data_IF_177663526475
#
_entry.id   IF_177663526475
#
_cell.length_a   1.000
_cell.length_b   1.000
_cell.length_c   1.000
_cell.angle_alpha   90.00
_cell.angle_beta   90.00
_cell.angle_gamma   90.00
#
_symmetry.space_group_name_H-M   'P 1'
#
loop_
_entity.id
_entity.type
_entity.pdbx_description
1 polymer ?
#
# COMPACT_ATOMS: atom_id res chain seq x y z
N UNK A 1 21.10 2.02 -14.73
CA UNK A 1 20.78 2.81 -13.58
C UNK A 1 20.65 1.08 -12.56
N UNK A 2 22.09 1.27 -11.66
CA UNK A 2 22.01 0.22 -11.22
C UNK A 2 20.92 0.24 -9.75
N UNK A 3 20.88 -0.74 -9.11
CA UNK A 3 19.38 -0.89 -8.17
C UNK A 3 19.64 -0.59 -6.75
N UNK A 4 20.71 -0.05 -6.41
CA UNK A 4 20.78 0.84 -5.35
C UNK A 4 20.47 2.43 -5.95
N UNK A 5 20.42 2.94 -6.85
CA UNK A 5 20.12 4.12 -7.55
C UNK A 5 18.35 4.15 -7.38
N UNK A 6 17.86 3.11 -8.18
CA UNK A 6 16.80 2.80 -8.22
C UNK A 6 15.88 3.19 -6.68
N UNK A 7 16.38 2.44 -5.85
CA UNK A 7 16.11 1.90 -4.51
C UNK A 7 15.74 3.57 -3.99
N UNK A 8 16.97 4.57 -4.15
CA UNK A 8 16.92 5.76 -3.35
C UNK A 8 16.10 6.70 -4.23
N UNK A 9 15.62 6.41 -5.42
CA UNK A 9 14.90 7.51 -6.16
C UNK A 9 13.42 7.20 -5.45
N UNK A 10 13.08 5.96 -5.76
CA UNK A 10 11.91 5.71 -5.15
C UNK A 10 11.33 5.92 -3.36
N UNK A 11 12.86 5.98 -2.66
CA UNK A 11 12.53 6.40 -1.67
C UNK A 11 12.24 8.00 -1.33
N UNK A 12 13.29 8.91 -2.04
CA UNK A 12 13.03 9.85 -2.15
C UNK A 12 11.89 10.57 -2.95
N UNK A 13 11.10 9.68 -3.71
CA UNK A 13 9.87 9.76 -4.45
C UNK A 13 8.40 9.52 -3.39
N UNK A 14 9.00 8.62 -2.52
CA UNK A 14 7.77 8.19 -1.60
C UNK A 14 7.55 9.55 -0.32
N UNK A 15 9.23 9.86 0.28
CA UNK A 15 9.02 10.37 0.96
C UNK A 15 8.88 11.84 0.67
N UNK A 16 9.49 12.64 -0.60
CA UNK A 16 9.45 13.82 -1.09
C UNK A 16 8.20 14.19 -1.16
N UNK A 17 7.29 13.31 -2.02
CA UNK A 17 6.04 13.73 -2.34
C UNK A 17 4.61 13.21 -1.14
N UNK A 18 3.64 13.95 -0.90
CA UNK A 18 2.34 14.05 0.05
C UNK A 18 1.61 13.24 -0.90
N UNK A 19 1.49 13.20 -1.71
CA UNK A 19 0.21 12.35 -2.80
C UNK A 19 0.72 11.50 -2.97
N UNK A 20 1.97 11.23 -3.36
CA UNK A 20 2.53 9.28 -3.73
C UNK A 20 2.40 8.80 -2.53
N UNK A 21 2.94 9.53 -1.23
CA UNK A 21 3.01 8.87 0.15
C UNK A 21 1.73 8.70 0.98
N UNK A 22 0.31 9.65 0.44
CA UNK A 22 -0.97 9.16 0.72
C UNK A 22 -1.71 8.03 -0.21
N UNK A 23 -1.41 8.24 -1.47
CA UNK A 23 -1.55 7.07 -2.76
C UNK A 23 -1.06 5.63 -2.24
N UNK A 24 0.33 5.38 -1.17
CA UNK A 24 0.56 4.46 -0.85
C UNK A 24 -0.46 3.63 0.37
N UNK A 25 -0.76 4.43 0.99
CA UNK A 25 -1.15 4.45 2.65
C UNK A 25 -2.74 4.18 2.03
N UNK A 26 -3.66 4.74 1.51
CA UNK A 26 -4.84 4.33 0.90
C UNK A 26 -5.08 3.02 0.31
N UNK A 27 -4.31 2.80 -0.63
CA UNK A 27 -3.94 1.16 -1.01
C UNK A 27 -3.52 0.40 -0.14
N UNK A 28 -2.67 0.36 1.42
CA UNK A 28 -2.75 -0.42 1.92
C UNK A 28 -4.21 -0.66 3.19
N UNK A 29 -4.57 0.63 2.98
CA UNK A 29 -6.25 0.36 3.80
C UNK A 29 -7.00 -0.11 3.50
N UNK A 30 -7.16 0.20 1.85
CA UNK A 30 -8.01 -0.92 1.40
C UNK A 30 -7.91 -1.60 1.07
N UNK A 31 -6.42 -2.31 1.07
CA UNK A 31 -6.38 -3.58 0.75
C UNK A 31 -6.76 -4.91 2.09
N UNK A 32 -6.00 -3.96 3.23
CA UNK A 32 -6.57 -4.53 4.57
C UNK A 32 -8.33 -4.25 4.83
N UNK A 33 -9.17 -3.78 4.38
CA UNK A 33 -10.15 -4.02 4.64
C UNK A 33 -11.26 -4.74 3.77
N UNK A 34 -10.11 -4.79 2.07
CA UNK A 34 -10.84 -5.83 1.46
C UNK A 34 -11.15 -7.26 1.97
N UNK A 35 -10.29 -7.93 2.70
CA UNK A 35 -9.15 -8.69 3.21
C UNK A 35 -10.17 -9.14 4.32
N UNK A 36 -10.54 -8.16 5.30
CA UNK A 36 -10.86 -8.21 6.57
C UNK A 36 -12.75 -8.51 5.60
N UNK A 37 -12.95 -7.86 5.28
CA UNK A 37 -14.13 -7.74 4.92
C UNK A 37 -14.53 -8.98 4.20
N UNK A 38 -13.38 -10.04 3.60
CA UNK A 38 -13.55 -11.32 2.79
C UNK A 38 -13.93 -12.15 4.04
N UNK A 39 -12.71 -11.70 4.90
CA UNK A 39 -12.86 -12.85 6.40
C UNK A 39 -13.68 -12.66 6.39
N UNK A 40 -14.32 -11.76 7.70
CA UNK A 40 -16.04 -11.73 7.80
C UNK A 40 -16.95 -12.64 7.20
N UNK A 41 -16.91 -12.48 5.50
CA UNK A 41 -17.75 -12.82 5.40
C UNK A 41 -17.92 -13.88 5.05
N UNK A 42 -16.75 -15.18 4.91
CA UNK A 42 -16.50 -16.59 5.08
C UNK A 42 -17.03 -16.85 6.35
N UNK A 43 -16.39 -16.47 7.44
CA UNK A 43 -16.73 -16.45 8.50
C UNK A 43 -18.76 -16.56 8.87
N UNK A 44 -19.21 -15.58 8.09
CA UNK A 44 -21.13 -15.57 8.51
C UNK A 44 -21.51 -16.21 7.78
N UNK A 45 -20.89 -17.07 6.16
CA UNK A 45 -21.28 -18.24 5.66
C UNK A 45 -21.38 -19.56 6.71
N UNK A 46 -19.94 -19.76 7.22
CA UNK A 46 -20.06 -20.68 7.93
C UNK A 46 -21.62 -21.04 9.21
#
# INVERSE_FOLDING_TARGET
MGLGGLVFQALKTVFGNVEVMLAILSFFVSYSLIFTALGVYQRTKE
#
